data_IF_547873826353
#
_entry.id   IF_547873826353
#
_cell.length_a   1.000
_cell.length_b   1.000
_cell.length_c   1.000
_cell.angle_alpha   90.00
_cell.angle_beta   90.00
_cell.angle_gamma   90.00
#
_symmetry.space_group_name_H-M   'P 1'
#
loop_
_entity.id
_entity.type
_entity.pdbx_description
1 polymer ?
#
# COMPACT_ATOMS: atom_id res chain seq x y z
N UNK A 1 -10.91 6.53 18.21
CA UNK A 1 -11.48 5.22 17.44
C UNK A 1 -12.84 5.05 18.07
N UNK A 2 -13.31 4.89 19.44
CA UNK A 2 -14.16 4.34 19.86
C UNK A 2 -15.59 5.63 19.03
N UNK A 3 -15.34 6.64 19.09
CA UNK A 3 -17.08 7.08 18.41
C UNK A 3 -16.70 7.18 16.82
N UNK A 4 -16.14 6.25 16.05
CA UNK A 4 -16.23 5.62 15.12
C UNK A 4 -16.35 4.28 14.86
N UNK A 5 -17.14 3.49 15.15
CA UNK A 5 -17.54 2.40 15.49
C UNK A 5 -17.20 1.49 14.02
N UNK A 6 -17.15 2.23 12.64
CA UNK A 6 -16.14 1.73 11.37
C UNK A 6 -15.14 1.93 11.10
N UNK A 7 -14.66 2.78 12.55
CA UNK A 7 -13.06 2.09 11.89
C UNK A 7 -12.49 1.78 12.53
N UNK A 8 -11.69 0.66 11.80
CA UNK A 8 -11.27 -0.64 12.38
C UNK A 8 -9.45 -0.61 12.39
N UNK A 9 -9.06 1.01 11.73
CA UNK A 9 -7.44 1.62 11.43
C UNK A 9 -7.37 3.14 12.23
N UNK A 10 -6.50 3.48 12.53
CA UNK A 10 -6.40 5.21 12.81
C UNK A 10 -4.59 5.20 11.90
N UNK A 11 -4.50 5.65 11.20
CA UNK A 11 -3.44 6.13 10.43
C UNK A 11 -3.09 7.32 11.27
N UNK A 12 -2.28 7.36 11.42
CA UNK A 12 -1.15 8.75 12.19
C UNK A 12 -0.65 9.96 11.17
N UNK A 13 -0.55 10.70 11.41
CA UNK A 13 0.64 11.94 10.58
C UNK A 13 1.83 11.74 10.78
N UNK A 14 2.92 10.85 10.07
CA UNK A 14 4.04 10.41 10.17
C UNK A 14 4.40 11.72 9.20
N UNK A 15 5.31 12.27 10.00
CA UNK A 15 6.61 13.49 9.57
C UNK A 15 7.86 12.39 9.06
N UNK A 16 8.39 12.84 8.53
CA UNK A 16 9.95 12.73 8.22
C UNK A 16 10.88 13.45 9.63
N UNK A 17 12.01 12.64 10.04
CA UNK A 17 12.60 12.77 11.30
C UNK A 17 12.87 14.84 11.11
N UNK A 18 12.64 15.69 12.26
CA UNK A 18 13.10 16.91 12.32
C UNK A 18 12.66 17.61 11.20
N UNK A 19 11.42 17.68 10.56
CA UNK A 19 11.34 18.14 9.64
C UNK A 19 9.81 18.44 9.25
N UNK A 20 9.48 19.34 8.83
CA UNK A 20 7.77 19.39 8.09
C UNK A 20 7.38 18.98 7.26
N UNK A 21 8.63 17.56 6.37
CA UNK A 21 7.79 17.08 5.63
C UNK A 21 6.76 15.93 5.67
N UNK A 22 5.59 15.46 5.17
CA UNK A 22 5.11 14.24 5.29
C UNK A 22 6.06 12.74 5.24
N UNK A 23 6.16 12.01 5.70
CA UNK A 23 6.43 10.28 5.45
C UNK A 23 4.87 9.92 4.86
N UNK A 24 4.05 9.58 5.61
CA UNK A 24 2.68 9.16 5.42
C UNK A 24 1.80 9.85 6.21
N UNK A 25 0.70 10.72 5.33
CA UNK A 25 -0.72 10.98 5.77
C UNK A 25 -1.54 9.91 5.59
N UNK A 26 -0.93 8.93 6.19
CA UNK A 26 -2.28 7.64 5.71
C UNK A 26 -1.87 6.92 4.35
N UNK A 27 -2.25 5.83 3.83
CA UNK A 27 -1.51 5.25 2.77
C UNK A 27 -3.20 5.00 1.71
N UNK A 28 -2.67 4.91 0.31
CA UNK A 28 -3.62 4.39 -0.21
C UNK A 28 -3.49 3.47 -1.34
N UNK A 29 -4.30 3.09 -2.31
CA UNK A 29 -3.76 2.03 -3.05
C UNK A 29 -4.44 2.31 -5.13
N UNK A 30 -3.54 2.49 -5.91
CA UNK A 30 -3.99 3.34 -7.14
C UNK A 30 -4.36 2.07 -7.56
N UNK A 31 -5.29 2.43 -8.79
CA UNK A 31 -5.87 1.70 -9.99
C UNK A 31 -4.75 1.43 -10.51
N UNK A 32 -3.54 1.35 -10.92
CA UNK A 32 -2.72 0.59 -11.58
C UNK A 32 -2.00 -1.07 -10.12
N UNK A 33 -3.32 -0.63 -9.27
CA UNK A 33 -3.15 -1.69 -8.10
C UNK A 33 -1.96 -1.86 -7.42
N UNK A 34 -1.27 -0.86 -6.97
CA UNK A 34 -0.55 -0.60 -6.39
C UNK A 34 -0.35 0.76 -4.88
N UNK A 35 -0.15 0.08 -3.97
CA UNK A 35 0.50 0.80 -2.50
C UNK A 35 1.25 2.12 -2.86
N UNK A 36 0.70 3.16 -1.74
CA UNK A 36 1.25 3.80 -2.06
C UNK A 36 1.18 4.99 -0.66
N UNK A 37 2.69 5.35 0.05
CA UNK A 37 2.44 6.78 0.84
C UNK A 37 1.23 8.19 0.54
N UNK A 38 0.34 8.85 1.73
CA UNK A 38 -0.60 9.73 0.77
C UNK A 38 0.08 10.58 1.20
N UNK A 39 0.41 11.73 0.45
CA UNK A 39 1.50 13.17 0.85
C UNK A 39 2.85 12.85 1.00
N UNK A 40 3.58 11.79 0.65
CA UNK A 40 4.77 11.80 0.40
C UNK A 40 5.51 12.91 -0.10
N UNK A 41 6.77 13.91 0.93
CA UNK A 41 7.58 14.61 0.47
C UNK A 41 6.75 15.76 0.49
N UNK A 42 5.61 16.02 0.56
CA UNK A 42 4.73 17.47 0.45
C UNK A 42 4.48 18.06 2.38
N UNK A 43 4.52 18.92 2.29
CA UNK A 43 4.05 20.04 3.47
C UNK A 43 2.97 19.27 4.36
N UNK A 44 3.14 19.59 5.89
CA UNK A 44 2.34 19.18 6.62
C UNK A 44 1.12 19.39 6.63
N UNK A 45 1.30 20.88 6.66
CA UNK A 45 0.55 21.78 6.55
C UNK A 45 -1.02 21.81 5.70
N UNK A 46 -0.70 20.69 4.40
CA UNK A 46 -1.74 20.17 3.83
C UNK A 46 -2.43 19.09 4.67
N UNK A 47 -2.12 19.20 5.56
CA UNK A 47 -2.83 17.64 6.09
C UNK A 47 -2.80 17.53 7.51
N UNK A 48 -4.16 18.47 7.68
CA UNK A 48 -4.63 19.27 8.78
C UNK A 48 -6.26 18.26 9.04
N UNK A 49 -6.42 18.02 8.27
CA UNK A 49 -7.77 17.70 8.17
C UNK A 49 -8.07 16.26 8.95
N UNK A 50 -8.50 15.51 9.13
CA UNK A 50 -9.63 13.96 9.43
C UNK A 50 -10.78 13.87 8.86
N UNK A 51 -10.31 12.64 7.86
CA UNK A 51 -10.79 12.09 7.19
C UNK A 51 -10.37 10.41 7.03
N UNK A 52 -11.15 9.63 6.19
CA UNK A 52 -11.21 8.72 5.87
C UNK A 52 -9.99 8.82 4.83
N UNK A 53 -8.86 7.70 4.69
CA UNK A 53 -8.04 7.21 4.15
C UNK A 53 -7.95 5.96 3.41
N UNK A 54 -7.75 5.43 2.43
CA UNK A 54 -7.66 3.86 1.66
C UNK A 54 -6.57 2.73 2.61
N UNK A 55 -5.41 3.40 3.57
CA UNK A 55 -5.04 2.67 4.56
C UNK A 55 -4.16 3.67 5.32
N UNK A 56 -3.10 2.71 6.53
CA UNK A 56 -2.50 3.56 7.44
C UNK A 56 -1.18 2.83 6.94
N UNK A 57 -0.01 3.37 7.30
CA UNK A 57 1.46 2.99 7.31
C UNK A 57 1.74 2.28 8.87
N UNK A 58 1.97 0.81 8.89
CA UNK A 58 2.14 0.21 10.04
C UNK A 58 2.92 0.66 10.89
N UNK A 59 3.64 1.20 10.32
CA UNK A 59 4.79 2.15 11.74
C UNK A 59 4.49 2.80 12.90
N UNK A 60 3.27 3.81 12.33
CA UNK A 60 2.62 3.93 13.00
C UNK A 60 0.74 4.02 13.33
N UNK A 61 0.77 3.20 13.36
CA UNK A 61 -1.44 2.46 13.13
C UNK A 61 -1.67 1.95 14.74
N UNK A 62 -3.14 2.77 14.80
CA UNK A 62 -3.47 1.33 15.82
C UNK A 62 -4.63 0.91 15.51
N UNK A 63 -4.66 -0.24 15.53
CA UNK A 63 -5.54 -1.56 15.15
C UNK A 63 -6.82 -1.69 15.69
N UNK A 64 -8.09 -2.07 15.49
CA UNK A 64 -9.38 -2.31 16.25
C UNK A 64 -8.98 -3.93 16.57
N UNK A 65 -9.08 -4.33 18.09
CA UNK A 65 -8.86 -5.93 17.80
C UNK A 65 -10.33 -6.34 17.21
N UNK A 66 -11.44 -5.86 17.30
CA UNK A 66 -12.51 -6.90 16.46
C UNK A 66 -12.62 -6.81 15.21
N UNK A 67 -11.54 -6.01 14.58
CA UNK A 67 -11.18 -6.03 13.10
C UNK A 67 -10.13 -7.07 12.91
N UNK A 68 -9.09 -7.05 13.81
CA UNK A 68 -7.87 -8.05 13.92
C UNK A 68 -8.52 -9.39 13.87
N UNK A 69 -9.44 -10.20 15.02
CA UNK A 69 -10.42 -11.10 15.53
C UNK A 69 -10.93 -11.51 13.96
N UNK A 70 -11.73 -10.63 13.29
CA UNK A 70 -12.17 -10.80 12.15
C UNK A 70 -11.29 -11.32 10.44
N UNK A 71 -10.40 -10.05 10.41
CA UNK A 71 -9.78 -10.57 9.39
C UNK A 71 -8.19 -11.15 9.68
N UNK A 72 -8.09 -10.83 10.48
CA UNK A 72 -6.44 -11.98 10.91
C UNK A 72 -5.77 -10.81 11.04
N UNK A 73 -4.44 -11.33 11.46
CA UNK A 73 -2.97 -10.42 11.85
C UNK A 73 -2.34 -10.43 10.44
N UNK A 74 -1.00 -9.78 10.44
CA UNK A 74 0.00 -9.55 9.57
C UNK A 74 0.26 -10.59 9.23
N UNK A 75 0.51 -10.92 7.82
CA UNK A 75 0.68 -12.36 6.84
C UNK A 75 2.34 -12.36 6.91
N UNK A 76 2.92 -13.67 7.45
CA UNK A 76 4.56 -13.25 7.69
C UNK A 76 5.22 -14.20 6.85
N UNK A 77 4.15 -14.29 5.05
CA UNK A 77 5.07 -14.89 4.05
C UNK A 77 5.61 -13.55 3.22
N UNK A 78 4.76 -12.06 4.01
CA UNK A 78 5.68 -10.96 3.18
C UNK A 78 6.72 -10.61 4.38
N UNK A 79 7.15 -11.40 5.26
CA UNK A 79 8.23 -10.40 6.33
C UNK A 79 8.16 -9.18 6.11
N UNK A 80 8.55 -8.26 5.27
CA UNK A 80 8.95 -7.19 5.64
C UNK A 80 8.46 -5.93 3.94
N UNK A 81 8.10 -4.99 4.41
CA UNK A 81 7.49 -4.32 3.31
C UNK A 81 6.10 -4.72 2.34
N UNK A 82 5.03 -4.33 2.29
CA UNK A 82 3.82 -4.53 2.00
C UNK A 82 2.81 -5.35 2.86
N UNK A 83 3.34 -5.75 3.82
CA UNK A 83 2.44 -6.52 4.78
C UNK A 83 1.02 -5.64 5.31
N UNK A 84 1.80 -4.29 5.68
CA UNK A 84 0.66 -3.17 5.75
C UNK A 84 -0.55 -2.84 4.99
N UNK A 85 -0.02 -3.04 3.67
CA UNK A 85 -0.78 -3.27 2.78
C UNK A 85 -1.75 -4.14 1.97
N UNK A 86 -1.03 -5.42 2.27
CA UNK A 86 -2.45 -6.52 2.41
C UNK A 86 -3.36 -6.13 3.82
N UNK A 87 -3.18 -5.87 4.54
CA UNK A 87 -3.75 -5.66 6.27
C UNK A 87 -4.83 -4.62 5.51
N UNK A 88 -4.31 -2.90 5.10
CA UNK A 88 -5.30 -2.43 4.33
C UNK A 88 -6.42 -2.57 3.15
N UNK A 89 -6.09 -3.52 2.47
CA UNK A 89 -6.74 -4.32 1.35
C UNK A 89 -7.96 -5.24 2.08
N UNK A 90 -7.66 -5.98 3.16
CA UNK A 90 -8.45 -6.98 3.82
C UNK A 90 -9.64 -6.17 4.83
N UNK A 91 -8.78 -4.68 5.55
CA UNK A 91 -9.85 -4.56 5.95
C UNK A 91 -11.08 -3.59 5.22
N UNK A 92 -10.47 -3.12 3.80
CA UNK A 92 -11.19 -2.44 2.74
C UNK A 92 -12.23 -3.41 2.18
N UNK A 93 -11.87 -4.91 2.14
CA UNK A 93 -12.81 -5.82 1.48
C UNK A 93 -13.66 -5.98 2.26
N UNK A 94 -13.22 -5.61 3.78
CA UNK A 94 -14.45 -6.33 5.25
C UNK A 94 -15.17 -5.00 5.72
N UNK A 95 -15.22 -4.25 4.50
CA UNK A 95 -15.82 -2.80 5.08
C UNK A 95 -15.35 -2.19 6.44
N UNK A 96 -14.20 -2.40 6.96
CA UNK A 96 -13.47 -1.93 7.85
C UNK A 96 -12.63 -0.03 6.86
N UNK A 97 -13.37 0.90 8.17
CA UNK A 97 -12.31 1.82 7.18
C UNK A 97 -11.50 2.05 8.06
N UNK A 98 -10.82 3.61 7.19
CA UNK A 98 -9.45 4.06 7.78
C UNK A 98 -9.36 5.08 8.28
N UNK A 99 -9.56 5.48 9.71
CA UNK A 99 -9.62 6.98 9.75
C UNK A 99 -8.02 7.69 10.30
N UNK A 100 -7.44 8.49 9.54
CA UNK A 100 -6.77 9.51 9.46
C UNK A 100 -6.91 10.60 10.31
N UNK A 101 -5.85 10.37 11.67
CA UNK A 101 -5.89 11.10 12.63
C UNK A 101 -4.85 12.40 12.47
N UNK A 102 -4.85 13.75 12.17
CA UNK A 102 -3.99 14.28 11.67
C UNK A 102 -3.08 15.00 13.22
N UNK A 103 -3.70 14.83 14.25
CA UNK A 103 -3.15 15.54 15.85
C UNK A 103 -2.49 14.05 16.18
N UNK A 104 -2.38 13.09 15.72
CA UNK A 104 -1.32 12.08 16.15
C UNK A 104 -0.15 12.01 15.69
N UNK A 105 0.75 12.58 16.04
CA UNK A 105 1.87 13.32 15.19
C UNK A 105 3.44 11.94 15.42
N UNK A 106 3.89 11.34 14.70
CA UNK A 106 5.15 10.75 14.48
C UNK A 106 5.64 11.25 13.85
N UNK A 107 7.23 11.22 14.29
CA UNK A 107 8.91 11.55 13.78
C UNK A 107 9.58 10.21 13.27
N UNK A 108 9.99 10.02 12.19
CA UNK A 108 9.98 8.89 11.36
C UNK A 108 11.53 8.81 11.08
N UNK A 109 12.85 8.18 11.41
CA UNK A 109 13.68 8.19 10.87
C UNK A 109 13.79 7.27 9.33
N UNK A 110 12.92 8.00 8.61
CA UNK A 110 12.92 7.02 6.87
C UNK A 110 13.87 6.21 6.81
N UNK A 111 13.81 4.84 6.14
CA UNK A 111 15.16 3.88 5.82
C UNK A 111 16.23 3.75 6.57
N UNK A 112 16.03 4.01 8.05
CA UNK A 112 17.28 3.77 9.14
C UNK A 112 17.71 2.14 9.49
N UNK A 113 17.19 1.30 8.90
CA UNK A 113 17.10 0.07 9.66
C UNK A 113 17.35 -0.78 8.17
N UNK A 114 16.88 -0.32 6.94
CA UNK A 114 16.80 -1.71 5.87
C UNK A 114 17.92 -0.73 4.66
N UNK A 115 18.10 0.76 4.88
CA UNK A 115 18.88 1.11 3.93
C UNK A 115 18.21 1.46 2.84
N UNK A 116 18.35 2.51 2.39
CA UNK A 116 17.66 3.16 0.82
C UNK A 116 18.10 2.04 -0.28
N UNK A 117 17.03 1.71 -1.29
CA UNK A 117 17.40 0.90 -2.36
C UNK A 117 18.32 -0.17 -2.20
N UNK A 118 18.16 -0.89 -1.27
CA UNK A 118 18.85 -1.84 -0.88
C UNK A 118 18.63 -3.30 -1.49
N UNK A 119 19.48 -4.28 -1.45
CA UNK A 119 18.78 -5.56 -2.94
C UNK A 119 17.83 -6.17 -1.96
N UNK A 120 17.79 -5.91 -0.60
CA UNK A 120 16.58 -6.50 0.58
C UNK A 120 15.39 -5.68 0.07
N UNK A 121 15.22 -4.31 0.46
CA UNK A 121 14.23 -3.91 -0.09
C UNK A 121 13.37 -3.43 -1.07
N UNK A 122 14.20 -3.93 -2.36
CA UNK A 122 14.17 -3.91 -4.01
C UNK A 122 13.96 -5.19 -3.87
N UNK A 123 13.99 -6.24 -3.89
CA UNK A 123 13.67 -7.57 -4.00
C UNK A 123 11.93 -7.78 -3.28
N UNK A 124 11.82 -7.65 -1.76
CA UNK A 124 10.50 -7.28 -1.08
C UNK A 124 9.66 -6.18 -1.88
N UNK A 125 9.81 -5.14 -2.13
CA UNK A 125 9.32 -4.54 -3.04
C UNK A 125 8.62 -4.69 -4.17
N UNK A 126 9.58 -6.06 -5.13
CA UNK A 126 8.67 -6.17 -5.83
C UNK A 126 8.15 -7.54 -5.86
N UNK A 127 8.86 -8.58 -4.97
CA UNK A 127 7.76 -9.56 -4.77
C UNK A 127 6.30 -9.50 -3.97
N UNK A 128 6.82 -8.66 -3.06
CA UNK A 128 5.51 -8.29 -2.28
C UNK A 128 3.85 -7.60 -2.81
N UNK A 129 4.80 -6.68 -3.50
CA UNK A 129 3.28 -6.28 -4.75
C UNK A 129 2.79 -6.59 -5.21
N UNK A 130 3.23 -7.92 -6.15
CA UNK A 130 2.88 -8.73 -6.70
C UNK A 130 1.95 -9.69 -5.65
N UNK A 131 2.40 -10.31 -4.82
CA UNK A 131 1.58 -10.97 -3.88
C UNK A 131 0.38 -10.21 -3.19
N UNK A 132 0.57 -9.34 -2.95
CA UNK A 132 -0.69 -8.65 -2.60
C UNK A 132 -1.62 -8.09 -3.66
N UNK A 133 -1.40 -8.27 -4.70
CA UNK A 133 -2.56 -8.10 -5.92
C UNK A 133 -3.00 -9.87 -5.90
N UNK A 134 -1.95 -10.53 -6.16
CA UNK A 134 -2.92 -11.59 -6.47
C UNK A 134 -3.70 -12.43 -5.16
N UNK A 135 -3.08 -11.96 -4.09
CA UNK A 135 -3.74 -12.24 -2.50
C UNK A 135 -5.31 -11.72 -2.73
N UNK A 136 -5.42 -10.31 -2.76
CA UNK A 136 -6.59 -9.53 -2.91
C UNK A 136 -7.29 -8.99 -3.70
N UNK A 137 -6.87 -8.96 -4.56
CA UNK A 137 -7.57 -8.14 -6.07
C UNK A 137 -8.37 -9.10 -6.92
N UNK A 138 -10.12 -9.34 -6.80
CA UNK A 138 -10.76 -10.10 -7.64
C UNK A 138 -10.72 -9.76 -9.35
N UNK A 139 -10.98 -10.89 -10.16
CA UNK A 139 -10.50 -10.71 -11.44
C UNK A 139 -11.39 -9.67 -11.92
N UNK A 140 -12.60 -9.15 -11.45
CA UNK A 140 -13.69 -8.22 -12.03
C UNK A 140 -12.40 -7.00 -11.67
N UNK A 141 -12.21 -6.68 -10.65
CA UNK A 141 -11.42 -5.72 -10.28
C UNK A 141 -9.99 -5.24 -10.89
N UNK A 142 -9.64 -6.46 -11.25
CA UNK A 142 -8.21 -6.50 -12.34
C UNK A 142 -8.66 -6.55 -13.50
N UNK A 143 -9.21 -6.74 -14.42
CA UNK A 143 -9.85 -6.35 -15.63
C UNK A 143 -10.17 -5.07 -15.59
N UNK A 144 -10.77 -4.28 -14.69
CA UNK A 144 -11.61 -2.92 -14.71
C UNK A 144 -10.10 -2.29 -14.49
N UNK A 145 -9.32 -2.41 -13.87
CA UNK A 145 -8.17 -1.69 -13.34
C UNK A 145 -7.02 -2.30 -14.85
N UNK A 146 -7.07 -2.68 -15.96
CA UNK A 146 -5.91 -3.54 -16.30
C UNK A 146 -5.15 -2.56 -16.70
N UNK A 147 -5.67 -1.43 -17.90
CA UNK A 147 -4.90 -0.45 -18.49
C UNK A 147 -3.95 0.18 -17.52
N UNK A 148 -4.33 0.63 -16.61
CA UNK A 148 -3.21 1.23 -15.25
C UNK A 148 -2.43 0.38 -14.34
N UNK A 149 -3.05 -0.84 -14.72
CA UNK A 149 -2.31 -1.95 -14.34
C UNK A 149 -0.95 -2.29 -15.09
N UNK A 150 -1.32 -2.72 -16.31
CA UNK A 150 -0.33 -2.54 -17.19
C UNK A 150 1.21 -1.14 -17.10
N UNK A 151 0.49 -0.33 -17.32
CA UNK A 151 1.81 1.18 -17.19
C UNK A 151 1.97 0.79 -15.92
N UNK A 152 1.57 0.83 -14.75
CA UNK A 152 2.17 0.70 -13.25
C UNK A 152 3.16 -0.59 -13.68
N UNK A 153 2.97 -1.96 -13.83
CA UNK A 153 4.22 -2.39 -14.13
C UNK A 153 5.31 -2.33 -15.09
N UNK A 154 4.72 -1.62 -16.01
CA UNK A 154 6.33 -1.22 -17.07
C UNK A 154 6.79 0.03 -16.36
N UNK A 155 6.22 1.07 -15.83
CA UNK A 155 6.80 1.88 -15.19
C UNK A 155 7.75 1.46 -13.75
N UNK A 156 7.13 0.08 -13.14
CA UNK A 156 8.01 -0.18 -12.14
C UNK A 156 8.99 -1.14 -12.39
N UNK A 157 9.46 -1.65 -14.09
CA UNK A 157 10.14 -2.24 -15.08
C UNK A 157 11.37 -1.24 -15.05
N UNK A 158 10.52 -0.13 -15.55
CA UNK A 158 11.80 1.31 -15.97
C UNK A 158 12.62 1.20 -15.16
N UNK A 159 11.57 1.55 -13.62
CA UNK A 159 12.35 1.98 -12.38
C UNK A 159 13.48 1.19 -11.85
N UNK A 160 13.09 0.00 -11.88
CA UNK A 160 14.35 -1.03 -11.12
C UNK A 160 14.89 -1.62 -12.08
N UNK A 161 14.85 -1.62 -12.67
CA UNK A 161 15.23 -2.15 -14.16
C UNK A 161 16.32 -1.49 -14.85
N UNK A 162 15.60 -0.34 -15.25
CA UNK A 162 16.40 0.34 -16.26
C UNK A 162 17.47 1.43 -15.62
N UNK A 163 16.63 1.91 -14.45
CA UNK A 163 17.27 3.12 -13.57
C UNK A 163 18.43 2.61 -12.80
N UNK A 164 17.81 1.74 -11.89
CA UNK A 164 18.49 1.05 -10.93
C UNK A 164 19.32 -0.18 -10.77
N UNK A 165 19.26 -0.60 -12.19
CA UNK A 165 20.14 -1.70 -12.93
C UNK A 165 19.65 -2.63 -12.11
N UNK A 166 18.22 -3.23 -11.50
CA UNK A 166 18.70 -4.36 -10.63
C UNK A 166 17.98 -5.63 -11.50
N UNK A 167 18.16 -5.89 -12.66
CA UNK A 167 17.66 -6.73 -14.30
C UNK A 167 17.43 -8.22 -12.67
N UNK A 168 18.55 -8.74 -12.10
CA UNK A 168 18.56 -9.72 -11.95
C UNK A 168 17.80 -10.05 -10.72
N UNK A 169 17.81 -9.22 -9.65
CA UNK A 169 16.81 -8.87 -8.76
C UNK A 169 15.23 -8.99 -8.73
N UNK A 170 14.85 -8.19 -10.27
CA UNK A 170 13.22 -8.21 -10.23
C UNK A 170 13.31 -9.41 -11.29
N UNK A 171 14.02 -10.41 -11.64
CA UNK A 171 13.78 -12.12 -11.98
C UNK A 171 13.68 -12.56 -10.72
N UNK A 172 14.35 -12.48 -9.84
CA UNK A 172 14.23 -13.40 -8.90
C UNK A 172 13.08 -13.02 -8.07
N UNK A 173 12.62 -12.01 -7.58
CA UNK A 173 11.75 -11.97 -7.25
C UNK A 173 10.13 -12.10 -8.04
N UNK A 174 10.66 -12.04 -9.57
CA UNK A 174 9.38 -12.49 -10.45
C UNK A 174 9.23 -14.17 -10.47
N UNK A 175 10.51 -15.10 -10.47
CA UNK A 175 10.36 -16.70 -9.87
C UNK A 175 9.91 -16.88 -8.62
N UNK A 176 10.18 -15.79 -7.61
CA UNK A 176 9.23 -16.71 -6.04
C UNK A 176 7.82 -15.97 -6.00
N UNK A 177 7.64 -15.08 -7.08
CA UNK A 177 5.99 -14.95 -7.01
C UNK A 177 5.23 -16.15 -7.43
N UNK A 178 6.20 -16.66 -9.06
CA UNK A 178 5.50 -17.78 -9.28
C UNK A 178 5.06 -19.06 -8.85
N UNK A 179 6.66 -19.16 -7.90
CA UNK A 179 6.45 -20.49 -6.76
C UNK A 179 5.08 -20.49 -5.98
N UNK A 180 4.86 -19.05 -5.37
CA UNK A 180 4.22 -18.90 -4.72
C UNK A 180 2.64 -18.26 -4.64
N UNK A 181 2.48 -18.53 -6.09
CA UNK A 181 1.55 -18.06 -6.92
C UNK A 181 -0.03 -19.19 -6.36
N UNK A 182 0.22 -20.51 -6.36
CA UNK A 182 -1.07 -21.61 -5.70
C UNK A 182 -1.68 -21.13 -4.59
N UNK A 183 -0.19 -20.84 -3.44
CA UNK A 183 -0.87 -20.83 -1.92
C UNK A 183 -1.47 -19.02 -1.83
N UNK A 184 -0.83 -18.43 -2.72
CA UNK A 184 -1.73 -16.37 -2.94
C UNK A 184 -2.81 -16.84 -3.12
N UNK A 185 -3.31 -18.06 -4.52
CA UNK A 185 -4.02 -17.88 -4.62
C UNK A 185 -5.79 -18.83 -3.35
N UNK A 186 -4.89 -19.70 -2.84
CA UNK A 186 -5.78 -20.27 -1.88
C UNK A 186 -6.10 -18.85 -1.21
N UNK A 187 -5.01 -18.31 -0.40
CA UNK A 187 -5.07 -16.65 0.16
C UNK A 187 -6.53 -15.59 -0.19
N UNK A 188 -6.34 -15.70 -1.62
CA UNK A 188 -7.59 -14.95 -2.45
C UNK A 188 -8.49 -15.48 -2.20
N UNK A 189 -9.20 -16.48 -2.24
CA UNK A 189 -10.15 -17.42 -2.35
C UNK A 189 -11.32 -16.85 -1.07
N UNK A 190 -10.43 -17.42 0.54
CA UNK A 190 -10.20 -17.14 1.67
C UNK A 190 -10.69 -15.20 1.73
N UNK A 191 -9.93 -14.52 1.79
CA UNK A 191 -9.99 -13.02 1.20
C UNK A 191 -11.32 -12.54 0.92
N UNK A 192 -11.69 -13.17 -0.72
CA UNK A 192 -12.60 -12.69 -1.27
C UNK A 192 -14.24 -13.60 -0.89
N UNK A 193 -14.23 -14.41 -0.31
CA UNK A 193 -15.09 -15.38 0.97
C UNK A 193 -15.71 -14.77 1.88
N UNK A 194 -14.63 -13.66 2.50
CA UNK A 194 -14.99 -12.76 3.10
C UNK A 194 -15.12 -11.60 3.18
N UNK A 195 -15.35 -11.01 1.88
CA UNK A 195 -15.32 -9.77 1.23
C UNK A 195 -17.01 -9.36 1.34
N UNK A 196 -16.90 -8.29 2.04
CA UNK A 196 -18.29 -7.59 2.76
C UNK A 196 -18.99 -5.99 1.61
N UNK A 197 -17.64 -5.98 1.41
CA UNK A 197 -17.73 -4.68 -0.02
C UNK A 197 -18.29 -5.05 -1.30
N UNK A 198 -18.99 -4.14 -2.32
CA UNK A 198 -18.88 -4.66 -3.79
C UNK A 198 -17.38 -3.82 -4.27
N UNK A 199 -17.50 -4.34 -5.69
CA UNK A 199 -16.14 -4.54 -5.99
C UNK A 199 -15.99 -3.11 -7.05
N UNK A 200 -17.21 -2.13 -6.66
CA UNK A 200 -17.52 -1.01 -7.29
C UNK A 200 -17.11 0.16 -5.85
N UNK A 201 -17.06 0.02 -4.47
CA UNK A 201 -16.70 0.27 -4.09
C UNK A 201 -15.05 0.85 -3.51
N UNK A 202 -14.48 -1.02 -4.08
CA UNK A 202 -13.35 -1.06 -3.75
C UNK A 202 -12.78 0.13 -4.84
N UNK A 203 -13.02 -0.06 -5.96
CA UNK A 203 -12.25 0.98 -7.40
C UNK A 203 -12.69 2.47 -7.03
N UNK A 204 -13.67 2.46 -6.82
CA UNK A 204 -14.03 4.04 -6.32
C UNK A 204 -13.04 4.48 -4.92
N UNK A 205 -12.33 3.86 -3.94
CA UNK A 205 -11.47 4.11 -3.47
C UNK A 205 -10.17 4.18 -3.75
N UNK A 206 -9.86 3.60 -4.98
CA UNK A 206 -8.80 3.46 -5.13
C UNK A 206 -8.60 4.49 -5.84
N UNK A 207 -6.92 5.47 -5.90
CA UNK A 207 -6.96 6.65 -6.56
C UNK A 207 -5.92 6.44 -8.33
N UNK A 208 -6.93 6.85 -9.30
CA UNK A 208 -6.64 6.69 -10.57
C UNK A 208 -5.01 7.38 -10.58
N UNK A 209 -3.92 6.89 -11.69
CA UNK A 209 -2.67 6.87 -12.38
C UNK A 209 -3.06 8.41 -12.29
N UNK A 210 -4.19 8.81 -13.49
CA UNK A 210 -4.23 10.34 -14.13
C UNK A 210 -4.77 11.47 -13.29
N UNK A 211 -4.80 11.03 -11.60
CA UNK A 211 -5.00 12.22 -10.88
C UNK A 211 -3.62 13.45 -10.91
N UNK A 212 -3.69 13.87 -11.10
CA UNK A 212 -3.12 15.45 -11.68
C UNK A 212 -1.78 15.35 -10.06
N UNK A 213 -2.50 15.92 -9.00
CA UNK A 213 -1.12 15.28 -7.87
C UNK A 213 -0.68 14.43 -7.69
N UNK A 214 -1.49 13.06 -8.03
CA UNK A 214 -0.52 11.79 -7.90
C UNK A 214 -0.09 11.53 -9.37
N UNK A 215 -0.11 11.93 -10.57
CA UNK A 215 0.80 11.73 -11.42
C UNK A 215 2.33 13.00 -11.12
N UNK A 216 2.20 14.12 -10.81
CA UNK A 216 3.03 14.85 -10.53
C UNK A 216 3.94 14.15 -9.58
N UNK A 217 3.21 14.05 -8.10
CA UNK A 217 4.28 12.80 -7.00
C UNK A 217 4.90 11.88 -7.98
N UNK A 218 4.58 11.27 -8.72
CA UNK A 218 5.73 9.91 -9.17
C UNK A 218 6.05 10.20 -9.80
N UNK A 219 5.94 11.33 -10.93
CA UNK A 219 6.81 11.83 -12.21
C UNK A 219 8.19 12.75 -11.33
N UNK A 220 8.22 13.07 -10.14
CA UNK A 220 9.16 13.95 -8.98
C UNK A 220 9.75 12.67 -8.90
N UNK A 221 9.31 11.39 -8.24
CA UNK A 221 9.85 10.60 -7.69
C UNK A 221 11.12 9.83 -8.64
N UNK A 222 10.11 9.40 -9.74
CA UNK A 222 11.43 8.95 -11.05
C UNK A 222 12.14 9.75 -11.97
N UNK A 223 11.97 11.39 -11.54
CA UNK A 223 12.94 12.13 -11.78
C UNK A 223 14.74 12.39 -10.85
N UNK A 224 13.53 12.87 -9.53
CA UNK A 224 14.44 13.12 -8.51
C UNK A 224 14.48 12.07 -7.40
N UNK A 225 14.57 11.12 -7.22
CA UNK A 225 14.57 9.57 -6.04
C UNK A 225 15.34 8.86 -6.86
#
# INVERSE_FOLDING_TARGET
MDCNPDAGLCASKILQYNSNIIDSAGDGFSKSLQGFKRGDGESSDKYGKREYVFGACACAALYRRKMLEEIGFFDDDFFLIHEDTDMNLRAQLTGWRVLYVPEAIVYHKVRSSIGYMSDTAIYYTIRNRDLVRIKNISINVLIRCFPEFVIGIFAEFVYFVLKYKKLKLYIYAKKDVIKMLPYMMKKRSLNLKQQKVANSYLINTMTPLWKRDFLKSKLKKILYG
#
